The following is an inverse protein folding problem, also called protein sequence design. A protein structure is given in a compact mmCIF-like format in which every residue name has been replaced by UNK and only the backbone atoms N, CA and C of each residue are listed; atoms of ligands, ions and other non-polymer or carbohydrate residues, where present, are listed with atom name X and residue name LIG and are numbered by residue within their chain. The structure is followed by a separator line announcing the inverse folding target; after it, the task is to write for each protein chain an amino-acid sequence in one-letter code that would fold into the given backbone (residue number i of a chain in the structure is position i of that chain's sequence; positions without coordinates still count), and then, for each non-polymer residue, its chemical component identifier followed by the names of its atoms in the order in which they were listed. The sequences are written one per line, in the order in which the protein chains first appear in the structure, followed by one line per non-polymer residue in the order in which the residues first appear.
data_IF_224330060516
#
_entry.id   IF_224330060516
#
_cell.length_a   1.000
_cell.length_b   1.000
_cell.length_c   1.000
_cell.angle_alpha   90.00
_cell.angle_beta   90.00
_cell.angle_gamma   90.00
#
_symmetry.space_group_name_H-M   'P 1'
#
loop_
_entity.id
_entity.type
_entity.pdbx_description
1 polymer ?
#
# COMPACT_ATOMS: atom_id res chain seq x y z
N UNK A 1 -11.41 -5.24 40.42
CA UNK A 1 -11.57 -4.21 39.45
C UNK A 1 -10.20 -3.63 39.12
N UNK A 2 -9.60 -4.25 38.27
CA UNK A 2 -8.48 -4.26 37.77
C UNK A 2 -8.25 -3.34 36.55
N UNK A 3 -7.47 -1.56 37.09
CA UNK A 3 -7.10 -0.91 36.55
C UNK A 3 -6.52 -1.10 34.95
N UNK A 4 -6.65 -1.38 34.36
CA UNK A 4 -5.91 -1.55 32.95
C UNK A 4 -5.32 -0.24 32.49
N UNK A 5 -3.71 0.29 32.80
CA UNK A 5 -3.57 1.29 32.64
C UNK A 5 -3.28 1.50 30.68
N UNK A 6 -3.55 2.43 30.46
CA UNK A 6 -3.78 3.01 29.00
C UNK A 6 -2.39 3.01 28.47
N UNK A 7 -2.17 1.52 27.26
CA UNK A 7 -0.65 2.02 26.34
C UNK A 7 -0.61 2.98 25.88
N UNK A 8 -0.01 4.02 26.19
CA UNK A 8 0.02 5.06 24.52
C UNK A 8 0.37 4.63 23.33
N UNK A 9 -0.29 3.70 22.27
CA UNK A 9 0.36 3.14 21.49
C UNK A 9 0.80 4.49 20.36
N UNK A 10 2.25 3.86 20.16
CA UNK A 10 2.70 4.45 19.11
C UNK A 10 2.12 4.16 17.55
N UNK A 11 1.85 5.22 17.12
CA UNK A 11 1.39 4.97 15.65
C UNK A 11 1.94 5.67 14.80
N UNK A 12 2.16 5.37 12.99
CA UNK A 12 3.15 5.75 12.56
C UNK A 12 2.06 5.41 11.13
N UNK A 13 1.90 5.98 9.92
CA UNK A 13 1.24 6.45 8.93
C UNK A 13 2.52 6.52 7.88
N UNK A 14 2.57 5.77 6.82
CA UNK A 14 3.23 5.28 5.67
C UNK A 14 2.36 5.51 4.78
N UNK A 15 2.76 6.89 3.79
CA UNK A 15 1.66 6.73 2.59
C UNK A 15 2.42 6.81 1.25
N UNK A 16 2.26 5.70 0.43
CA UNK A 16 2.99 5.20 -0.66
C UNK A 16 2.36 5.89 -1.97
N UNK A 17 3.36 6.61 -2.15
CA UNK A 17 3.38 7.61 -3.30
C UNK A 17 3.22 6.72 -4.76
N UNK A 18 2.32 6.93 -5.57
CA UNK A 18 2.37 6.91 -7.33
C UNK A 18 2.49 5.26 -7.69
N UNK A 19 1.73 5.08 -6.27
CA UNK A 19 1.68 2.72 -6.42
C UNK A 19 1.37 2.43 -7.79
N UNK A 20 0.01 3.02 -8.54
CA UNK A 20 -1.01 2.07 -9.05
C UNK A 20 0.03 1.70 -10.32
N UNK A 21 0.96 2.79 -10.96
CA UNK A 21 2.17 2.52 -11.66
C UNK A 21 2.74 1.19 -11.11
N UNK A 22 2.63 0.60 -10.40
CA UNK A 22 3.47 -0.51 -9.59
C UNK A 22 2.96 -2.08 -10.63
N UNK A 23 1.88 -1.99 -10.53
CA UNK A 23 1.16 -3.01 -11.24
C UNK A 23 0.69 -3.22 -12.47
N UNK A 24 1.45 -4.04 -13.16
CA UNK A 24 0.85 -4.77 -14.73
C UNK A 24 0.06 -4.86 -15.27
N UNK A 25 -0.66 -4.38 -16.54
CA UNK A 25 -1.34 -4.93 -16.97
C UNK A 25 -1.33 -6.34 -17.60
N UNK A 26 -1.44 -7.28 -18.14
CA UNK A 26 -1.64 -8.08 -19.00
C UNK A 26 -1.51 -7.77 -20.14
N UNK A 27 -0.66 -8.11 -21.18
CA UNK A 27 -0.34 -7.85 -22.49
C UNK A 27 -1.98 -7.51 -23.01
N UNK A 28 -2.63 -8.75 -22.99
CA UNK A 28 -4.12 -9.13 -23.59
C UNK A 28 -5.52 -8.23 -23.16
N UNK A 29 -5.11 -6.88 -21.83
CA UNK A 29 -5.96 -6.14 -21.16
C UNK A 29 -5.71 -4.76 -21.64
N UNK A 30 -4.47 -4.30 -22.17
CA UNK A 30 -3.65 -3.54 -22.42
C UNK A 30 -4.56 -2.51 -23.04
N UNK A 31 -5.35 -2.77 -24.23
CA UNK A 31 -5.99 -1.97 -25.09
C UNK A 31 -6.96 -1.44 -24.73
N UNK A 32 -7.64 -1.85 -23.40
CA UNK A 32 -8.86 -1.20 -22.70
C UNK A 32 -8.60 0.13 -22.37
N UNK A 33 -7.26 0.15 -22.12
CA UNK A 33 -6.99 1.57 -21.62
C UNK A 33 -5.97 2.48 -22.30
N UNK A 34 -6.67 2.34 -24.05
CA UNK A 34 -6.28 3.15 -25.29
C UNK A 34 -6.76 4.39 -24.89
N UNK A 35 -5.54 5.43 -25.45
CA UNK A 35 -5.90 7.07 -25.31
C UNK A 35 -5.36 7.56 -26.78
N UNK A 36 -5.69 8.33 -27.06
CA UNK A 36 -5.49 9.17 -28.66
C UNK A 36 -4.67 10.38 -27.94
N UNK A 37 -3.35 10.52 -28.70
CA UNK A 37 -2.82 11.76 -27.97
C UNK A 37 -2.37 12.68 -29.59
N UNK A 38 -2.23 13.42 -30.14
CA UNK A 38 -1.53 14.02 -31.29
C UNK A 38 -1.82 13.40 -32.56
N UNK A 39 -2.31 12.28 -32.81
CA UNK A 39 -3.03 11.94 -33.99
C UNK A 39 -2.46 10.28 -33.73
N UNK A 40 -1.78 9.79 -32.65
CA UNK A 40 -1.09 8.47 -32.26
C UNK A 40 -2.09 8.31 -30.85
N UNK A 41 -2.17 6.74 -31.02
CA UNK A 41 -2.57 5.83 -30.05
C UNK A 41 -1.39 5.66 -29.23
N UNK A 42 -2.06 5.23 -27.55
CA UNK A 42 -0.93 4.67 -26.74
C UNK A 42 -1.91 3.87 -25.79
N UNK A 43 -1.36 3.20 -24.83
CA UNK A 43 -1.84 2.37 -24.11
C UNK A 43 -1.18 2.66 -22.93
N UNK A 44 -2.04 2.23 -21.83
CA UNK A 44 -0.79 2.05 -20.63
C UNK A 44 -0.69 0.73 -20.25
N UNK A 45 0.60 0.09 -20.07
CA UNK A 45 1.19 -0.89 -19.66
C UNK A 45 1.04 -1.23 -17.69
N UNK A 46 0.80 -0.17 -17.14
CA UNK A 46 0.69 -0.54 -15.96
C UNK A 46 -1.20 0.28 -15.49
N UNK A 47 -1.63 0.22 -14.36
CA UNK A 47 -2.73 0.73 -13.23
C UNK A 47 -3.12 2.20 -14.20
N UNK A 48 -3.75 2.48 -14.82
CA UNK A 48 -3.74 3.85 -14.64
C UNK A 48 -4.56 4.51 -14.05
N UNK A 49 -4.33 5.79 -13.60
CA UNK A 49 -5.15 6.81 -12.36
C UNK A 49 -5.70 7.11 -13.18
N UNK A 50 -7.08 7.19 -12.44
CA UNK A 50 -8.33 7.04 -12.60
C UNK A 50 -9.18 6.15 -13.34
N UNK A 51 -8.72 4.96 -13.53
CA UNK A 51 -9.41 3.64 -13.39
C UNK A 51 -10.23 3.82 -11.84
N UNK A 52 -11.84 2.98 -12.12
CA UNK A 52 -11.95 2.57 -10.66
C UNK A 52 -11.33 1.82 -10.05
N UNK A 53 -11.01 0.61 -10.58
CA UNK A 53 -10.82 -0.46 -9.62
C UNK A 53 -8.82 -0.26 -9.59
N UNK A 54 -8.30 0.67 -10.25
CA UNK A 54 -6.95 0.86 -9.31
C UNK A 54 -6.66 0.58 -7.87
N UNK A 55 -7.49 1.56 -7.36
CA UNK A 55 -7.40 1.24 -5.81
C UNK A 55 -7.75 -0.36 -5.54
N UNK A 56 -8.73 -0.87 -6.06
CA UNK A 56 -9.12 -2.58 -5.41
C UNK A 56 -7.90 -3.32 -5.78
N UNK A 57 -7.26 -3.47 -7.12
CA UNK A 57 -6.11 -4.17 -7.21
C UNK A 57 -5.16 -4.04 -6.62
N UNK A 58 -4.82 -2.69 -6.74
CA UNK A 58 -3.08 -2.42 -6.25
C UNK A 58 -3.62 -2.79 -4.20
N UNK A 59 -4.49 -2.73 -3.66
CA UNK A 59 -4.76 -2.81 -2.39
C UNK A 59 -4.26 -4.79 -2.28
N UNK A 60 -5.25 -5.43 -3.26
CA UNK A 60 -5.33 -6.56 -3.30
C UNK A 60 -3.68 -7.24 -3.64
N UNK A 61 -2.95 -6.80 -4.33
CA UNK A 61 -1.38 -6.67 -4.96
C UNK A 61 -0.74 -6.41 -3.19
N UNK A 62 -0.63 -5.60 -2.62
CA UNK A 62 -0.12 -5.31 -1.48
C UNK A 62 -0.23 -6.00 -0.27
N UNK A 63 -1.69 -6.19 -0.08
CA UNK A 63 -2.23 -7.27 0.85
C UNK A 63 -1.31 -8.97 0.56
N UNK A 64 -1.02 -9.14 -0.27
CA UNK A 64 -0.62 -10.22 -0.59
C UNK A 64 1.19 -10.24 -0.53
N UNK A 65 1.77 -8.72 -0.68
CA UNK A 65 3.14 -8.42 -0.64
C UNK A 65 3.23 -8.53 0.97
N UNK A 66 2.44 -8.31 1.83
CA UNK A 66 2.38 -8.25 2.68
C UNK A 66 1.88 -9.00 3.97
N UNK A 67 1.53 -10.13 3.73
CA UNK A 67 1.22 -11.50 4.20
C UNK A 67 1.92 -11.68 5.07
N UNK A 68 2.97 -12.00 4.49
CA UNK A 68 4.40 -12.86 5.25
C UNK A 68 4.93 -11.89 5.60
N UNK A 69 4.41 -10.78 6.17
CA UNK A 69 5.42 -9.31 7.24
C UNK A 69 5.76 -9.42 8.16
N UNK A 70 6.72 -9.97 9.19
CA UNK A 70 7.09 -10.02 10.57
C UNK A 70 7.99 -9.37 11.20
N UNK A 71 7.22 -7.94 11.56
CA UNK A 71 7.75 -7.32 11.65
C UNK A 71 8.37 -7.74 13.36
N UNK A 72 10.03 -7.10 13.72
CA UNK A 72 10.50 -7.58 14.77
C UNK A 72 10.15 -7.07 15.87
N UNK A 73 9.22 -6.25 15.91
CA UNK A 73 8.85 -5.07 17.71
C UNK A 73 7.73 -5.61 17.67
N UNK A 74 6.66 -7.04 16.98
CA UNK A 74 5.60 -7.20 16.60
C UNK A 74 4.48 -5.96 16.82
N UNK A 75 4.84 -5.77 15.85
CA UNK A 75 4.55 -4.01 15.49
C UNK A 75 2.95 -4.87 14.82
N UNK A 76 1.71 -4.55 15.04
CA UNK A 76 0.50 -4.49 13.73
C UNK A 76 0.61 -3.32 13.01
N UNK A 77 0.30 -4.06 11.52
CA UNK A 77 -0.27 -3.52 10.06
C UNK A 77 -1.27 -3.06 10.04
N UNK A 78 -1.68 -2.22 9.79
CA UNK A 78 -3.00 -2.05 9.16
C UNK A 78 -2.91 -1.43 7.72
N UNK A 79 -3.71 -2.11 6.50
CA UNK A 79 -3.70 -1.57 5.36
C UNK A 79 -4.67 -0.56 4.83
N UNK A 80 -4.97 0.36 4.14
CA UNK A 80 -5.80 1.06 3.75
C UNK A 80 -5.47 1.90 2.44
N UNK A 81 -5.80 0.70 1.20
CA UNK A 81 -5.25 0.81 -0.19
C UNK A 81 -3.34 0.92 -0.33
N UNK A 82 -2.92 2.28 -0.20
CA UNK A 82 -1.73 3.12 -0.40
C UNK A 82 -1.57 3.62 1.35
N UNK A 83 -2.20 3.62 2.18
CA UNK A 83 -2.00 4.13 3.54
C UNK A 83 -1.95 2.61 4.17
N UNK A 84 -0.78 2.68 5.22
CA UNK A 84 -0.20 1.96 6.26
C UNK A 84 -0.46 2.65 7.41
N UNK A 85 -0.81 2.02 7.85
CA UNK A 85 -0.88 2.55 9.60
C UNK A 85 -0.39 1.56 10.65
N UNK A 86 0.49 1.78 11.20
CA UNK A 86 1.92 0.70 11.95
C UNK A 86 1.19 1.35 13.43
N UNK A 87 1.28 0.12 14.09
CA UNK A 87 0.74 0.54 15.85
C UNK A 87 1.70 -0.43 16.49
N UNK A 88 2.90 0.42 17.00
CA UNK A 88 3.69 0.12 18.23
C UNK A 88 3.70 -0.45 19.58
N UNK A 89 4.76 -1.08 19.67
CA UNK A 89 4.68 -0.63 21.72
C UNK A 89 5.20 0.36 21.71
N UNK A 90 6.53 0.56 21.40
CA UNK A 90 7.29 1.92 21.86
C UNK A 90 7.65 2.65 20.65
N UNK A 91 7.92 3.96 20.89
CA UNK A 91 8.64 4.96 19.76
C UNK A 91 10.00 4.41 18.86
N UNK A 92 10.87 3.79 19.66
CA UNK A 92 12.07 2.77 19.28
C UNK A 92 11.73 1.68 18.11
N UNK A 93 10.22 0.88 18.63
CA UNK A 93 9.76 -0.03 17.95
C UNK A 93 8.89 0.02 16.74
N UNK A 94 8.50 1.75 16.73
CA UNK A 94 7.78 2.44 15.39
C UNK A 94 8.96 2.92 14.76
N UNK A 95 9.83 3.45 14.68
CA UNK A 95 10.86 4.11 14.18
C UNK A 95 11.88 2.34 13.80
N UNK A 96 12.62 1.59 14.34
CA UNK A 96 12.65 0.49 13.66
C UNK A 96 11.68 -0.30 12.43
N UNK A 97 10.42 -0.66 12.57
CA UNK A 97 9.17 -1.34 11.95
C UNK A 97 9.04 -0.68 10.51
N UNK A 98 8.70 1.40 11.01
CA UNK A 98 8.03 1.63 9.80
C UNK A 98 9.62 1.39 8.82
N UNK A 99 10.82 1.69 8.64
CA UNK A 99 12.28 1.60 8.24
C UNK A 99 11.90 0.32 7.13
N UNK A 100 11.20 -1.39 7.84
CA UNK A 100 11.01 -2.38 6.85
C UNK A 100 10.39 -2.00 5.86
N UNK A 101 9.14 -1.31 6.24
CA UNK A 101 8.27 -0.66 4.79
C UNK A 101 8.59 -0.09 3.73
N UNK A 102 10.04 1.02 3.77
CA UNK A 102 10.61 1.15 2.72
C UNK A 102 11.94 0.81 2.04
#
# INVERSE_FOLDING_TARGET
MTEHQGTSGNFTVVDLCSVFFSVLIHPDSQFLFAFSYKGQQYTWTTLPQGYTESPSYFSQALALDLADFVFPSRSTLVQYVNDLLLCSPSLSASETDSLMLL
#
